data_IF_844539857618
#
_entry.id   IF_844539857618
#
_cell.length_a   1.000
_cell.length_b   1.000
_cell.length_c   1.000
_cell.angle_alpha   90.00
_cell.angle_beta   90.00
_cell.angle_gamma   90.00
#
_symmetry.space_group_name_H-M   'P 1'
#
loop_
_entity.id
_entity.type
_entity.pdbx_description
1 polymer ?
#
# COMPACT_ATOMS: atom_id res chain seq x y z
N UNK A 1 -23.65 28.11 -15.55
CA UNK A 1 -22.43 27.16 -14.60
C UNK A 1 -21.74 26.50 -15.94
N UNK A 2 -20.96 27.28 -16.01
CA UNK A 2 -19.53 26.76 -17.05
C UNK A 2 -19.08 25.68 -16.51
N UNK A 3 -19.23 24.42 -17.24
CA UNK A 3 -18.93 23.03 -17.43
C UNK A 3 -17.07 23.59 -17.43
N UNK A 4 -16.50 22.81 -16.70
CA UNK A 4 -14.38 23.27 -16.49
C UNK A 4 -14.14 21.88 -17.55
N UNK A 5 -15.06 21.65 -18.60
CA UNK A 5 -13.58 21.00 -19.66
C UNK A 5 -13.58 21.41 -19.83
N UNK A 6 -11.94 21.48 -19.75
CA UNK A 6 -10.80 22.49 -20.26
C UNK A 6 -10.32 22.72 -21.31
N UNK A 7 -10.67 23.85 -21.79
CA UNK A 7 -10.94 24.24 -23.70
C UNK A 7 -9.62 24.51 -23.99
N UNK A 8 -8.57 23.60 -23.45
CA UNK A 8 -7.03 23.54 -24.03
C UNK A 8 -6.57 22.32 -23.78
N UNK A 9 -7.56 21.02 -23.20
CA UNK A 9 -7.21 19.43 -23.29
C UNK A 9 -7.06 19.29 -24.77
N UNK A 10 -5.64 18.71 -24.60
CA UNK A 10 -5.24 17.87 -25.86
C UNK A 10 -4.75 16.88 -25.40
N UNK A 11 -5.36 15.39 -25.51
CA UNK A 11 -5.23 14.41 -24.99
C UNK A 11 -3.74 13.94 -25.31
N UNK A 12 -3.41 14.01 -26.95
CA UNK A 12 -1.86 13.20 -27.52
C UNK A 12 -0.95 14.04 -26.34
N UNK A 13 -1.25 15.52 -26.18
CA UNK A 13 -0.05 15.95 -24.99
C UNK A 13 -0.19 15.22 -24.01
N UNK A 14 -1.06 15.06 -23.53
CA UNK A 14 -1.60 14.39 -22.42
C UNK A 14 -0.66 12.50 -21.99
N UNK A 15 -0.83 11.84 -23.16
CA UNK A 15 -0.50 10.81 -23.93
C UNK A 15 1.14 10.63 -23.98
N UNK A 16 1.66 11.92 -24.19
CA UNK A 16 3.46 12.02 -24.78
C UNK A 16 3.78 11.90 -23.05
N UNK A 17 3.55 12.88 -22.36
CA UNK A 17 3.72 13.59 -21.04
C UNK A 17 3.73 12.32 -20.17
N UNK A 18 2.62 11.11 -19.88
CA UNK A 18 2.49 10.16 -19.22
C UNK A 18 3.08 9.16 -20.19
N UNK A 19 3.43 9.05 -20.70
CA UNK A 19 4.57 7.85 -21.16
C UNK A 19 5.67 8.16 -21.09
N UNK A 20 6.32 9.45 -21.64
CA UNK A 20 7.97 9.38 -21.00
C UNK A 20 7.59 9.86 -18.88
N UNK A 21 6.77 9.83 -18.58
CA UNK A 21 7.05 9.74 -17.20
C UNK A 21 7.19 8.32 -16.61
N UNK A 22 6.39 7.08 -17.33
CA UNK A 22 6.40 5.76 -16.99
C UNK A 22 7.79 5.37 -18.11
N UNK A 23 8.34 5.48 -18.89
CA UNK A 23 9.31 5.27 -18.84
C UNK A 23 10.87 5.73 -17.97
N UNK A 24 11.30 7.15 -17.70
CA UNK A 24 11.48 7.23 -16.15
C UNK A 24 11.31 6.07 -15.39
N UNK A 25 10.51 6.26 -14.96
CA UNK A 25 9.82 5.20 -13.29
C UNK A 25 10.59 3.84 -14.04
N UNK A 26 9.94 3.60 -15.38
CA UNK A 26 10.67 2.01 -15.55
C UNK A 26 12.18 1.85 -15.30
N UNK A 27 12.62 2.73 -16.07
CA UNK A 27 14.31 2.94 -15.74
C UNK A 27 15.10 3.01 -14.07
N UNK A 28 14.15 4.02 -13.25
CA UNK A 28 14.44 3.60 -12.18
C UNK A 28 13.96 1.78 -11.33
N UNK A 29 12.52 1.20 -12.00
CA UNK A 29 12.62 0.62 -11.47
C UNK A 29 13.76 -0.76 -12.19
N UNK A 30 13.98 -1.01 -13.01
CA UNK A 30 15.00 -1.86 -13.53
C UNK A 30 16.21 -1.20 -12.65
N UNK A 31 16.73 -0.44 -12.75
CA UNK A 31 18.04 -0.05 -11.82
C UNK A 31 18.05 -0.65 -10.40
N UNK A 32 16.59 -0.54 -9.50
CA UNK A 32 16.16 -1.16 -8.49
C UNK A 32 16.43 -2.36 -8.14
N UNK A 33 15.92 -3.24 -9.18
CA UNK A 33 16.01 -4.55 -9.43
C UNK A 33 17.51 -4.87 -9.60
N UNK A 34 18.29 -3.83 -10.48
CA UNK A 34 19.76 -4.45 -10.98
C UNK A 34 20.53 -4.56 -9.44
N UNK A 35 19.74 -3.76 -8.46
CA UNK A 35 20.38 -4.00 -7.26
C UNK A 35 20.46 -4.85 -6.29
N UNK A 36 19.47 -6.05 -6.74
CA UNK A 36 18.50 -6.31 -5.81
C UNK A 36 17.79 -5.76 -4.71
N UNK A 37 17.20 -4.52 -5.14
CA UNK A 37 16.27 -4.19 -4.35
C UNK A 37 14.52 -4.33 -4.61
N UNK A 38 13.61 -4.38 -4.00
CA UNK A 38 12.23 -5.02 -4.11
C UNK A 38 11.54 -3.78 -4.34
N UNK A 39 11.13 -3.27 -5.53
CA UNK A 39 9.91 -2.79 -5.53
C UNK A 39 8.85 -2.91 -4.99
N UNK A 40 8.00 -2.58 -4.41
CA UNK A 40 6.74 -2.97 -3.25
C UNK A 40 5.63 -2.11 -3.95
N UNK A 41 5.84 -1.24 -5.07
CA UNK A 41 4.85 -0.72 -5.56
C UNK A 41 5.32 0.82 -6.46
N UNK A 42 4.22 1.02 -7.39
CA UNK A 42 4.61 1.62 -8.87
C UNK A 42 3.52 2.17 -8.99
N UNK A 43 3.61 3.52 -9.04
CA UNK A 43 2.02 4.38 -9.76
C UNK A 43 2.43 5.43 -11.20
N UNK A 44 1.84 6.41 -11.29
CA UNK A 44 1.81 7.50 -12.28
C UNK A 44 3.49 8.31 -12.02
N UNK A 45 4.09 8.42 -10.74
CA UNK A 45 4.80 9.47 -10.23
C UNK A 45 5.63 9.22 -9.21
N UNK A 46 5.53 7.74 -8.77
CA UNK A 46 5.72 7.32 -7.61
C UNK A 46 6.83 5.67 -7.24
N UNK A 47 7.70 5.53 -6.70
CA UNK A 47 7.62 3.71 -6.55
C UNK A 47 7.83 3.57 -5.27
N UNK A 48 7.71 2.62 -4.28
CA UNK A 48 8.20 2.28 -3.22
C UNK A 48 8.99 0.75 -3.13
N UNK A 49 10.34 1.30 -2.32
CA UNK A 49 11.29 0.30 -2.30
C UNK A 49 11.45 -0.04 -1.21
N UNK A 50 11.29 -1.63 -1.17
CA UNK A 50 11.57 -2.00 0.52
C UNK A 50 13.10 -2.20 0.64
N UNK A 51 13.21 -1.63 2.18
CA UNK A 51 14.77 -1.12 2.82
C UNK A 51 15.43 -0.96 2.05
N UNK A 52 15.10 0.85 1.38
CA UNK A 52 15.82 1.11 0.71
C UNK A 52 16.74 1.92 1.94
N UNK A 53 17.61 1.85 1.90
CA UNK A 53 19.30 2.64 2.74
C UNK A 53 19.20 3.99 2.61
N UNK A 54 19.20 4.73 1.74
CA UNK A 54 19.78 6.35 1.50
C UNK A 54 18.27 7.26 1.90
N UNK A 55 18.26 8.29 2.08
CA UNK A 55 17.07 8.92 1.85
C UNK A 55 17.01 10.17 1.00
N UNK A 56 17.98 10.14 0.38
CA UNK A 56 18.06 10.49 -1.34
C UNK A 56 17.26 9.43 -2.45
N UNK A 57 18.02 10.05 -3.63
CA UNK A 57 17.32 9.59 -4.97
C UNK A 57 18.80 9.56 -6.25
N UNK A 58 19.79 10.21 -5.52
CA UNK A 58 20.98 10.53 -6.66
C UNK A 58 21.56 9.39 -7.18
N UNK A 59 21.71 8.17 -6.88
CA UNK A 59 22.61 7.51 -7.68
C UNK A 59 21.22 6.50 -8.70
N UNK A 60 19.80 6.63 -8.32
CA UNK A 60 18.90 6.37 -9.19
C UNK A 60 18.93 7.71 -10.55
N UNK A 61 19.09 8.45 -9.95
CA UNK A 61 18.84 10.03 -11.01
C UNK A 61 20.04 9.74 -11.98
N UNK A 62 21.47 9.52 -11.62
CA UNK A 62 22.96 9.74 -12.14
C UNK A 62 22.73 8.25 -13.32
N UNK A 63 21.81 7.34 -12.80
CA UNK A 63 21.32 6.10 -13.62
C UNK A 63 21.10 6.92 -14.62
N UNK A 64 19.85 7.31 -14.23
CA UNK A 64 19.22 7.94 -15.16
C UNK A 64 19.21 8.50 -16.47
N UNK A 65 20.23 9.61 -16.32
CA UNK A 65 21.06 10.65 -16.67
C UNK A 65 20.14 11.51 -17.30
N UNK A 66 19.11 11.89 -16.87
CA UNK A 66 18.10 12.79 -17.73
C UNK A 66 18.46 14.38 -17.41
N UNK A 67 18.33 15.12 -18.60
CA UNK A 67 18.41 16.24 -18.37
C UNK A 67 17.11 17.34 -17.74
N UNK A 68 15.64 16.87 -17.79
CA UNK A 68 14.39 17.17 -16.88
C UNK A 68 14.03 16.11 -15.96
N UNK A 69 13.12 16.89 -15.27
CA UNK A 69 12.88 15.21 -14.08
C UNK A 69 13.75 14.75 -13.26
N UNK A 70 13.44 14.42 -11.94
CA UNK A 70 14.52 13.71 -11.08
C UNK A 70 13.60 13.01 -9.79
N UNK A 71 13.55 12.00 -9.74
CA UNK A 71 13.32 10.85 -8.35
C UNK A 71 14.00 12.15 -7.65
N UNK A 72 12.54 12.21 -6.33
CA UNK A 72 12.65 12.82 -5.11
C UNK A 72 12.82 11.70 -3.78
N UNK A 73 13.61 11.41 -2.98
CA UNK A 73 13.06 10.98 -2.03
C UNK A 73 11.77 11.68 -1.32
N UNK A 74 10.89 11.37 -1.03
CA UNK A 74 9.59 11.74 -0.28
C UNK A 74 9.35 10.93 1.12
N UNK A 75 9.71 10.16 1.45
CA UNK A 75 9.32 9.46 3.05
C UNK A 75 9.46 8.53 3.01
N UNK A 76 10.12 7.87 4.63
CA UNK A 76 10.20 6.33 4.91
C UNK A 76 8.67 5.94 5.63
N UNK A 77 8.04 4.99 5.60
CA UNK A 77 7.12 4.18 6.29
C UNK A 77 8.33 2.81 6.44
N UNK A 78 7.33 2.68 7.33
CA UNK A 78 7.76 1.67 9.30
C UNK A 78 7.12 0.08 8.61
N UNK A 79 5.96 0.70 7.86
CA UNK A 79 4.97 -0.26 7.73
C UNK A 79 4.15 0.02 6.49
N UNK A 80 3.86 -1.14 5.28
CA UNK A 80 3.30 -0.64 4.73
C UNK A 80 2.40 -2.02 4.28
N UNK A 81 1.13 -1.78 3.67
CA UNK A 81 -0.05 -2.57 3.30
C UNK A 81 -0.51 -2.41 1.83
N UNK A 82 -0.38 -2.99 0.55
CA UNK A 82 -0.68 -1.97 -0.68
C UNK A 82 -1.40 -3.84 -1.02
N UNK A 83 -2.80 -2.99 -0.94
CA UNK A 83 -4.40 -3.44 -1.12
C UNK A 83 -4.81 -3.86 -2.77
N UNK A 84 -4.56 -2.34 -3.76
CA UNK A 84 -4.85 -2.09 -4.84
C UNK A 84 -4.14 -1.41 -5.46
N UNK A 85 -4.07 -0.99 -6.44
CA UNK A 85 -3.78 0.51 -7.50
C UNK A 85 -4.47 1.33 -6.12
N UNK A 86 -3.50 2.54 -5.95
CA UNK A 86 -4.11 3.68 -5.86
C UNK A 86 -4.59 3.52 -4.25
N UNK A 87 -4.32 2.23 -3.51
CA UNK A 87 -5.57 2.16 -2.32
C UNK A 87 -4.30 1.20 -1.41
N UNK A 88 -3.64 1.88 -0.58
CA UNK A 88 -2.74 0.62 0.24
C UNK A 88 -2.80 2.09 1.80
N UNK A 89 -2.12 1.28 2.85
CA UNK A 89 -2.41 1.99 4.10
C UNK A 89 -0.99 1.68 4.60
N UNK A 90 -0.32 2.79 5.26
CA UNK A 90 1.31 2.51 5.95
C UNK A 90 1.05 3.52 7.25
N UNK A 91 2.40 3.28 7.57
CA UNK A 91 2.77 3.47 9.06
C UNK A 91 3.79 4.66 8.48
N UNK A 92 3.79 5.71 8.97
CA UNK A 92 4.97 6.72 9.02
C UNK A 92 5.74 6.07 10.42
N UNK A 93 7.09 7.38 9.91
CA UNK A 93 8.17 6.89 11.71
C UNK A 93 7.84 7.44 12.59
N UNK A 94 6.70 8.13 12.74
CA UNK A 94 5.76 8.91 13.93
C UNK A 94 5.09 8.16 14.46
N UNK A 95 4.92 6.63 13.73
CA UNK A 95 3.41 6.08 14.22
C UNK A 95 2.09 6.47 13.46
N UNK A 96 2.12 7.61 13.50
CA UNK A 96 0.87 7.50 12.70
C UNK A 96 0.62 7.15 11.14
N UNK A 97 -0.66 5.99 10.97
CA UNK A 97 -0.95 5.41 10.41
C UNK A 97 -2.06 6.01 9.27
N UNK A 98 -1.67 6.16 8.04
CA UNK A 98 -2.48 6.54 7.13
C UNK A 98 -2.81 5.50 6.05
N UNK A 99 -4.02 6.22 5.60
CA UNK A 99 -4.98 5.52 4.12
C UNK A 99 -5.03 6.12 3.44
N UNK A 100 -4.48 5.62 1.95
CA UNK A 100 -4.50 6.15 1.08
C UNK A 100 -5.48 5.59 -0.42
N UNK A 101 -6.55 6.00 -0.84
CA UNK A 101 -8.01 5.45 -1.95
C UNK A 101 -8.77 4.81 -0.69
N UNK A 102 -9.02 5.31 0.42
CA UNK A 102 -10.25 5.37 1.25
C UNK A 102 -11.27 5.88 1.03
N UNK A 103 -11.03 7.47 1.21
CA UNK A 103 -11.95 8.43 1.27
C UNK A 103 -13.44 7.94 0.79
N UNK A 104 -14.27 7.79 1.54
CA UNK A 104 -16.05 7.84 1.23
C UNK A 104 -16.36 8.69 2.34
N UNK A 105 -17.51 9.84 1.51
CA UNK A 105 -18.04 10.98 2.26
C UNK A 105 -18.65 9.95 2.95
N UNK A 106 -18.58 9.72 4.59
CA UNK A 106 -18.86 8.98 5.35
C UNK A 106 -19.45 9.52 6.22
N UNK A 107 -20.43 9.24 7.11
CA UNK A 107 -20.85 9.88 9.01
C UNK A 107 -19.93 9.15 9.62
N UNK A 108 -19.53 10.47 10.49
CA UNK A 108 -18.88 10.48 11.54
C UNK A 108 -18.56 9.26 12.35
N UNK A 109 -19.69 8.33 12.69
CA UNK A 109 -19.96 6.65 13.41
C UNK A 109 -19.15 5.85 12.57
N UNK A 110 -19.23 6.14 10.92
CA UNK A 110 -18.51 5.16 10.15
C UNK A 110 -16.88 5.32 10.18
N UNK A 111 -16.73 6.34 10.21
CA UNK A 111 -15.25 6.81 10.37
C UNK A 111 -14.24 6.71 11.29
N UNK A 112 -15.23 6.64 12.84
CA UNK A 112 -14.86 5.89 13.98
C UNK A 112 -14.69 5.24 14.13
N UNK A 113 -15.53 4.35 13.70
CA UNK A 113 -15.60 2.69 13.42
C UNK A 113 -14.59 1.88 12.82
N UNK A 114 -14.41 3.04 11.46
CA UNK A 114 -12.86 2.57 10.68
C UNK A 114 -12.02 2.61 11.19
N UNK A 115 -11.68 3.87 11.88
CA UNK A 115 -10.04 4.04 11.81
C UNK A 115 -10.41 3.02 13.97
N UNK A 116 -11.13 2.74 14.28
CA UNK A 116 -10.81 1.70 15.80
C UNK A 116 -10.39 0.34 14.88
N UNK A 117 -11.37 0.07 13.63
CA UNK A 117 -11.03 -1.26 13.10
C UNK A 117 -9.57 -1.20 12.80
N UNK A 118 -9.13 -0.34 11.83
CA UNK A 118 -7.94 -0.08 11.40
C UNK A 118 -6.80 -0.13 12.17
N UNK A 119 -6.78 0.61 13.25
CA UNK A 119 -5.92 0.20 14.85
C UNK A 119 -5.56 -0.42 15.45
N UNK A 120 -6.68 -1.16 15.57
CA UNK A 120 -6.87 -2.98 16.31
C UNK A 120 -6.06 -3.69 15.20
N UNK A 121 -6.66 -3.90 14.27
CA UNK A 121 -6.30 -5.01 12.56
C UNK A 121 -4.56 -4.26 12.48
N UNK A 122 -4.32 -3.28 12.30
CA UNK A 122 -2.89 -2.96 12.37
C UNK A 122 -2.19 -3.38 13.28
N UNK A 123 -2.73 -3.07 14.54
CA UNK A 123 -1.68 -3.60 16.08
C UNK A 123 -1.82 -5.23 15.83
N UNK A 124 -2.94 -5.77 15.65
CA UNK A 124 -2.97 -7.27 15.63
C UNK A 124 -1.65 -7.85 14.56
N UNK A 125 -1.74 -7.46 13.31
CA UNK A 125 -1.03 -8.09 12.32
C UNK A 125 0.46 -7.96 12.59
N UNK A 126 1.02 -6.66 13.22
CA UNK A 126 2.00 -6.56 12.81
C UNK A 126 2.80 -6.47 14.60
N UNK A 127 1.83 -6.27 15.61
CA UNK A 127 2.83 -6.18 16.91
C UNK A 127 2.26 -7.40 17.72
N UNK A 128 1.79 -8.76 17.59
CA UNK A 128 1.66 -9.41 18.26
C UNK A 128 2.56 -10.66 17.90
N UNK A 129 3.03 -11.61 18.17
CA UNK A 129 4.04 -12.17 17.99
C UNK A 129 3.22 -13.25 17.81
N UNK A 130 3.33 -13.87 16.24
CA UNK A 130 2.14 -15.21 15.81
C UNK A 130 3.25 -16.49 16.06
N UNK A 131 3.02 -17.46 16.42
CA UNK A 131 3.62 -18.66 16.56
C UNK A 131 3.68 -19.49 15.18
N UNK A 132 4.88 -19.85 15.02
CA UNK A 132 5.13 -20.81 13.64
C UNK A 132 4.07 -21.50 13.71
N UNK A 133 3.21 -21.24 12.65
CA UNK A 133 2.53 -22.65 12.37
C UNK A 133 3.20 -24.28 12.01
N UNK A 134 2.74 -25.03 12.62
CA UNK A 134 2.84 -26.08 12.71
C UNK A 134 1.79 -27.00 11.16
N UNK A 135 2.95 -27.43 10.22
CA UNK A 135 2.28 -27.74 9.07
C UNK A 135 1.65 -28.91 9.12
N UNK A 136 1.69 -29.57 10.29
CA UNK A 136 0.99 -30.69 10.77
C UNK A 136 -0.30 -30.69 10.69
N UNK A 137 -0.88 -29.34 11.64
CA UNK A 137 -2.08 -29.31 12.30
C UNK A 137 -2.80 -27.92 12.04
N UNK A 138 -2.41 -27.21 11.07
CA UNK A 138 -3.13 -26.36 10.41
C UNK A 138 -3.09 -24.82 11.44
N UNK A 139 -3.84 -23.77 11.00
CA UNK A 139 -3.07 -22.53 11.78
C UNK A 139 -4.30 -22.94 13.28
N UNK A 140 -3.97 -23.15 13.79
CA UNK A 140 -4.51 -22.88 15.42
C UNK A 140 -4.55 -21.58 15.96
N UNK A 141 -5.64 -21.03 16.54
CA UNK A 141 -5.84 -19.49 17.08
C UNK A 141 -5.79 -19.69 19.04
N UNK A 142 -5.69 -21.66 19.12
CA UNK A 142 -5.87 -21.86 20.77
C UNK A 142 -5.21 -21.04 21.45
N UNK A 143 -3.87 -20.24 21.33
CA UNK A 143 -3.14 -19.37 21.91
C UNK A 143 -3.55 -17.78 22.48
N UNK A 144 -4.58 -17.97 21.72
CA UNK A 144 -5.40 -16.63 21.45
C UNK A 144 -6.38 -16.07 22.47
N UNK A 145 -6.96 -17.64 22.79
CA UNK A 145 -8.00 -17.83 23.98
C UNK A 145 -7.60 -17.62 25.27
N UNK A 146 -5.80 -17.41 25.18
CA UNK A 146 -5.26 -17.30 26.87
C UNK A 146 -4.78 -15.83 27.18
N UNK A 147 -4.52 -14.99 26.02
CA UNK A 147 -3.51 -13.87 26.16
C UNK A 147 -4.41 -12.48 25.82
N UNK A 148 -5.74 -12.74 25.66
CA UNK A 148 -6.53 -11.77 25.04
C UNK A 148 -7.58 -11.39 26.09
N UNK A 149 -8.01 -10.36 26.39
CA UNK A 149 -9.33 -10.04 27.00
C UNK A 149 -10.34 -10.29 26.26
N UNK A 150 -11.36 -10.87 26.42
CA UNK A 150 -12.91 -10.71 25.17
C UNK A 150 -13.54 -9.80 24.25
N UNK A 151 -13.20 -8.77 24.49
CA UNK A 151 -13.46 -7.30 23.68
C UNK A 151 -12.53 -8.21 22.72
N UNK A 152 -10.97 -7.89 22.54
CA UNK A 152 -9.86 -8.49 21.66
C UNK A 152 -10.33 -9.70 20.81
N UNK A 153 -11.00 -10.53 21.72
CA UNK A 153 -10.93 -12.04 21.23
C UNK A 153 -12.21 -11.66 19.71
N UNK A 154 -13.11 -10.97 20.06
CA UNK A 154 -14.12 -10.19 19.10
C UNK A 154 -13.79 -9.94 18.04
N UNK A 155 -12.71 -8.94 17.87
CA UNK A 155 -12.11 -8.52 16.76
C UNK A 155 -11.23 -9.15 15.83
N UNK A 156 -10.56 -10.55 16.41
CA UNK A 156 -9.92 -11.35 15.44
C UNK A 156 -10.73 -12.26 15.06
N UNK A 157 -11.96 -12.35 15.55
CA UNK A 157 -12.94 -13.18 14.45
C UNK A 157 -13.45 -12.78 13.71
N UNK A 158 -13.78 -11.47 13.51
CA UNK A 158 -14.17 -10.27 12.44
C UNK A 158 -12.85 -10.33 11.59
N UNK A 159 -11.98 -10.22 12.12
CA UNK A 159 -10.13 -9.96 10.61
C UNK A 159 -10.45 -11.70 10.26
N UNK A 160 -10.64 -12.64 10.88
CA UNK A 160 -10.46 -13.82 10.08
C UNK A 160 -11.67 -13.98 8.98
N UNK A 161 -12.21 -14.02 9.46
CA UNK A 161 -13.95 -13.78 8.77
C UNK A 161 -13.57 -12.50 7.72
N UNK A 162 -12.85 -11.70 7.88
CA UNK A 162 -13.02 -10.80 6.94
C UNK A 162 -12.04 -10.97 5.81
N UNK A 163 -10.61 -12.18 6.10
CA UNK A 163 -9.38 -12.80 5.73
C UNK A 163 -10.24 -14.12 4.75
N UNK A 164 -10.97 -14.60 5.15
CA UNK A 164 -12.01 -15.52 4.51
C UNK A 164 -12.84 -15.13 3.63
N UNK A 165 -13.42 -13.84 4.11
CA UNK A 165 -14.54 -13.43 2.63
C UNK A 165 -13.48 -13.22 1.31
N UNK A 166 -12.60 -12.18 1.59
CA UNK A 166 -11.40 -11.78 0.51
C UNK A 166 -10.71 -12.87 0.44
N UNK A 167 -10.60 -14.03 0.34
CA UNK A 167 -10.55 -15.28 -0.14
C UNK A 167 -11.54 -15.42 -1.24
N UNK A 168 -13.08 -15.67 -0.79
CA UNK A 168 -13.81 -15.46 -1.67
C UNK A 168 -14.46 -14.84 -2.45
N UNK A 169 -14.06 -13.42 -2.55
CA UNK A 169 -14.08 -12.31 -3.55
C UNK A 169 -12.70 -12.31 -4.43
N UNK A 170 -11.88 -13.69 -4.78
CA UNK A 170 -10.87 -13.83 -5.63
C UNK A 170 -12.14 -14.60 -7.28
N UNK A 171 -12.64 -13.98 -7.40
CA UNK A 171 -13.43 -14.38 -9.07
C UNK A 171 -12.57 -13.61 -9.64
N UNK A 172 -11.71 -14.08 -10.24
CA UNK A 172 -10.51 -13.93 -10.96
C UNK A 172 -10.87 -13.42 -12.30
N UNK A 173 -12.44 -13.62 -12.87
CA UNK A 173 -12.67 -13.17 -14.06
C UNK A 173 -12.90 -11.82 -13.99
N UNK A 174 -13.33 -10.93 -13.00
CA UNK A 174 -13.50 -9.75 -12.89
C UNK A 174 -12.31 -8.32 -13.17
N UNK A 175 -11.34 -9.00 -13.08
CA UNK A 175 -9.90 -8.21 -12.75
C UNK A 175 -8.78 -8.77 -13.94
N UNK A 176 -9.16 -9.74 -14.79
CA UNK A 176 -8.11 -9.94 -16.07
C UNK A 176 -8.39 -8.95 -17.02
N UNK A 177 -6.80 -8.27 -17.24
CA UNK A 177 -6.60 -7.44 -17.85
C UNK A 177 -7.90 -6.95 -18.96
#
# INVERSE_FOLDING_TARGET
MANKEYCLAYVPIAMIIVTLARYQLLGAYHYLKRQNYLVCYADTDSLMVRSWTENNCDSVNAYLNLSFGSLKYEQRMTRLLVLSRKRYIYQTSKGQIVTKGFQKHTNEIIEFISQLVLENGWSFIFNVSKPVPDPAKGLSYAWLEENLSMERRGWILWADILQQVQYKCRDAKKYSI
#
